data_IF_684643059642
#
_entry.id   IF_684643059642
#
_cell.length_a   1.000
_cell.length_b   1.000
_cell.length_c   1.000
_cell.angle_alpha   90.00
_cell.angle_beta   90.00
_cell.angle_gamma   90.00
#
_symmetry.space_group_name_H-M   'P 1'
#
loop_
_entity.id
_entity.type
_entity.pdbx_description
1 polymer ?
#
# COMPACT_ATOMS: atom_id res chain seq x y z
N UNK A 1 -9.78 -14.21 20.02
CA UNK A 1 -9.55 -14.99 18.90
C UNK A 1 -9.53 -13.38 17.84
N UNK A 2 -8.25 -13.45 16.93
CA UNK A 2 -8.12 -12.25 16.56
C UNK A 2 -9.06 -11.49 15.60
N UNK A 3 -9.31 -10.62 15.71
CA UNK A 3 -11.05 -10.08 15.72
C UNK A 3 -10.84 -9.74 14.12
N UNK A 4 -11.98 -10.38 13.59
CA UNK A 4 -12.15 -10.06 11.88
C UNK A 4 -11.61 -8.84 11.61
N UNK A 5 -11.36 -7.93 12.33
CA UNK A 5 -10.90 -6.29 12.25
C UNK A 5 -9.25 -6.51 11.89
N UNK A 6 -8.69 -7.52 12.64
CA UNK A 6 -6.76 -7.51 12.86
C UNK A 6 -6.76 -8.09 11.06
N UNK A 7 -7.58 -9.10 11.27
CA UNK A 7 -7.20 -9.77 9.81
C UNK A 7 -7.99 -9.19 8.09
N UNK A 8 -8.72 -8.19 8.62
CA UNK A 8 -9.27 -7.35 7.29
C UNK A 8 -7.96 -6.12 7.61
N UNK A 9 -7.16 -5.65 8.78
CA UNK A 9 -6.20 -4.83 8.15
C UNK A 9 -5.03 -5.54 7.69
N UNK A 10 -4.81 -6.76 7.99
CA UNK A 10 -3.25 -7.68 7.52
C UNK A 10 -3.60 -7.86 5.96
N UNK A 11 -4.60 -8.40 5.52
CA UNK A 11 -5.10 -8.31 3.93
C UNK A 11 -5.10 -7.00 3.37
N UNK A 12 -5.79 -6.20 3.74
CA UNK A 12 -5.03 -4.71 3.33
C UNK A 12 -3.51 -4.45 3.16
N UNK A 13 -3.08 -4.48 4.39
CA UNK A 13 -1.76 -4.34 4.36
C UNK A 13 -0.72 -4.93 2.92
N UNK A 14 -0.97 -6.39 2.68
CA UNK A 14 -0.92 -7.26 1.96
C UNK A 14 -1.11 -6.79 0.64
N UNK A 15 -2.69 -6.29 0.15
CA UNK A 15 -3.07 -5.52 -1.00
C UNK A 15 -1.90 -4.41 -1.52
N UNK A 16 -1.52 -3.45 -0.55
CA UNK A 16 -1.20 -1.78 -0.51
C UNK A 16 0.15 -2.70 -0.82
N UNK A 17 0.99 -3.50 -0.26
CA UNK A 17 2.30 -3.76 -0.75
C UNK A 17 2.50 -4.36 -2.28
N UNK A 18 1.61 -5.28 -2.66
CA UNK A 18 1.19 -5.83 -3.72
C UNK A 18 1.14 -4.84 -4.89
N UNK A 19 0.27 -4.01 -4.53
CA UNK A 19 -0.08 -2.73 -5.55
C UNK A 19 1.19 -2.04 -5.55
N UNK A 20 2.18 -1.61 -4.53
CA UNK A 20 3.35 -0.88 -4.75
C UNK A 20 4.41 -1.47 -5.65
N UNK A 21 4.45 -2.66 -5.09
CA UNK A 21 5.59 -3.82 -6.03
C UNK A 21 5.23 -3.41 -7.29
N UNK A 22 4.05 -3.72 -8.00
CA UNK A 22 3.71 -3.59 -9.70
C UNK A 22 3.61 -2.07 -9.56
N UNK A 23 3.37 -0.94 -8.97
CA UNK A 23 3.85 0.26 -9.33
C UNK A 23 5.70 0.79 -9.76
N UNK A 24 6.20 0.47 -8.57
CA UNK A 24 7.40 0.58 -8.25
C UNK A 24 8.21 -0.58 -9.96
N UNK A 25 7.85 -1.78 -10.24
CA UNK A 25 8.36 -2.84 -10.91
C UNK A 25 7.34 -2.61 -12.06
N UNK A 26 6.42 -2.30 -12.42
CA UNK A 26 6.05 -2.57 -14.20
C UNK A 26 4.78 -1.16 -14.37
N UNK A 27 3.92 -0.33 -13.64
CA UNK A 27 3.51 0.43 -14.29
C UNK A 27 4.50 1.98 -14.85
N UNK A 28 4.90 2.02 -13.67
CA UNK A 28 5.77 3.13 -14.14
C UNK A 28 6.85 3.42 -15.00
N UNK A 29 7.27 2.23 -15.99
CA UNK A 29 7.89 1.67 -16.52
C UNK A 29 7.23 1.53 -18.35
N UNK A 30 5.89 1.17 -18.10
CA UNK A 30 5.24 1.11 -19.10
C UNK A 30 4.19 2.44 -19.50
N UNK A 31 4.85 3.51 -18.64
CA UNK A 31 3.80 4.64 -18.76
C UNK A 31 4.36 5.28 -19.71
N UNK A 32 2.86 5.88 -20.88
CA UNK A 32 3.31 6.22 -22.09
C UNK A 32 3.36 7.72 -21.96
N UNK A 33 3.09 8.69 -21.00
CA UNK A 33 3.61 9.84 -21.28
C UNK A 33 3.45 10.45 -19.57
N UNK A 34 4.41 11.51 -19.59
CA UNK A 34 4.65 12.35 -18.57
C UNK A 34 3.52 12.65 -17.17
N UNK A 35 2.13 12.36 -17.82
CA UNK A 35 1.22 12.90 -16.90
C UNK A 35 0.65 11.41 -16.57
N UNK A 36 1.14 10.47 -17.25
CA UNK A 36 0.44 9.37 -16.45
C UNK A 36 1.95 8.88 -15.44
N UNK A 37 3.38 8.61 -16.24
CA UNK A 37 4.38 8.60 -15.12
C UNK A 37 4.02 9.47 -13.68
N UNK A 38 3.85 11.11 -13.94
CA UNK A 38 3.02 11.41 -12.53
C UNK A 38 2.38 11.25 -11.99
N UNK A 39 1.15 10.62 -12.48
CA UNK A 39 0.01 10.04 -11.60
C UNK A 39 0.75 8.97 -11.26
N UNK A 40 1.54 7.74 -11.42
CA UNK A 40 2.04 6.69 -11.18
C UNK A 40 3.08 7.44 -9.66
N UNK A 41 3.47 8.17 -9.70
CA UNK A 41 4.62 8.51 -8.78
C UNK A 41 4.13 9.09 -7.47
N UNK A 42 3.04 9.88 -7.82
CA UNK A 42 2.16 10.53 -6.84
C UNK A 42 1.21 8.88 -5.97
N UNK A 43 0.82 8.43 -6.50
CA UNK A 43 0.31 6.97 -6.02
C UNK A 43 1.32 6.01 -5.39
N UNK A 44 2.36 6.07 -5.70
CA UNK A 44 3.55 4.96 -5.03
C UNK A 44 3.68 5.98 -3.97
N UNK A 45 3.92 7.02 -3.33
CA UNK A 45 4.24 8.01 -2.37
C UNK A 45 3.18 7.63 -1.42
N UNK A 46 1.68 7.56 -2.10
CA UNK A 46 0.49 7.26 -1.32
C UNK A 46 0.10 5.97 -0.50
N UNK A 47 0.95 4.85 -1.49
CA UNK A 47 1.09 4.13 -1.10
C UNK A 47 1.57 3.12 -0.01
N UNK A 48 3.41 4.05 -0.09
CA UNK A 48 4.25 3.87 0.83
C UNK A 48 3.60 4.71 2.47
N UNK A 49 2.51 5.83 2.43
CA UNK A 49 2.43 6.46 3.61
C UNK A 49 1.00 5.53 3.96
N UNK A 50 0.39 4.70 3.30
CA UNK A 50 -0.91 3.93 3.37
C UNK A 50 -0.38 2.91 4.41
N UNK A 51 0.67 2.31 3.81
CA UNK A 51 1.88 0.97 4.35
C UNK A 51 2.33 1.52 5.56
N UNK A 52 2.65 2.55 6.00
CA UNK A 52 3.37 2.98 7.31
C UNK A 52 2.07 2.87 8.07
N UNK A 53 1.01 3.74 7.90
CA UNK A 53 -0.34 4.01 8.73
C UNK A 53 -1.28 2.41 8.84
N UNK A 54 -1.11 1.33 8.06
CA UNK A 54 -1.66 0.51 8.18
C UNK A 54 -0.56 -0.62 9.51
N UNK A 55 0.88 0.10 9.15
CA UNK A 55 1.42 -0.98 9.94
C UNK A 55 1.63 -0.53 11.47
N UNK A 56 1.64 0.37 11.45
CA UNK A 56 0.79 1.49 12.55
C UNK A 56 0.01 1.20 13.17
N UNK A 57 -1.22 1.23 12.74
CA UNK A 57 -2.61 0.79 13.50
C UNK A 57 -2.58 -0.85 13.61
N UNK A 58 -2.18 -1.72 12.56
CA UNK A 58 -1.68 -3.35 13.43
C UNK A 58 -1.33 -3.47 14.49
N UNK A 59 -0.16 -2.70 14.77
CA UNK A 59 1.02 -2.75 15.84
C UNK A 59 0.33 -2.03 16.57
N UNK A 60 -1.05 -1.38 16.75
CA UNK A 60 -1.67 -0.53 18.69
C UNK A 60 -2.57 -1.74 18.61
N UNK A 61 -2.84 -2.80 17.55
CA UNK A 61 -4.08 -3.42 17.93
C UNK A 61 -3.66 -4.72 18.34
N UNK A 62 -2.50 -5.38 18.02
CA UNK A 62 -1.97 -6.53 18.11
C UNK A 62 -1.04 -6.28 19.56
N UNK A 63 -0.87 -5.13 20.32
CA UNK A 63 -0.35 -4.84 21.31
C UNK A 63 -1.26 -4.61 22.93
N UNK A 64 -2.32 -4.30 22.15
CA UNK A 64 -3.54 -4.37 23.41
C UNK A 64 -4.08 -5.96 23.83
#
# INVERSE_FOLDING_TARGET
MYDNNVYNLMLQLTQEHKSLWRIKNMYKKDAENDEERAFWDKLEKDKEEHIKELTELIKSRVSE
#
